data_IF_879716344630
#
_entry.id   IF_879716344630
#
_cell.length_a   1.000
_cell.length_b   1.000
_cell.length_c   1.000
_cell.angle_alpha   90.00
_cell.angle_beta   90.00
_cell.angle_gamma   90.00
#
_symmetry.space_group_name_H-M   'P 1'
#
loop_
_entity.id
_entity.type
_entity.pdbx_description
1 polymer ?
#
# COMPACT_ATOMS: atom_id res chain seq x y z
N UNK A 1 -40.71 -46.62 17.04
CA UNK A 1 -40.08 -46.45 17.83
C UNK A 1 -38.66 -45.81 17.12
N UNK A 2 -38.29 -44.72 17.20
CA UNK A 2 -37.26 -43.89 16.42
C UNK A 2 -35.93 -44.48 17.19
N UNK A 3 -35.00 -45.01 16.69
CA UNK A 3 -33.84 -45.34 17.31
C UNK A 3 -33.09 -44.33 16.57
N UNK A 4 -32.69 -43.24 17.95
CA UNK A 4 -31.72 -42.33 18.07
C UNK A 4 -30.58 -42.05 17.50
N UNK A 5 -29.93 -41.31 16.73
CA UNK A 5 -28.75 -40.93 15.69
C UNK A 5 -27.42 -41.65 16.32
N UNK A 6 -27.78 -41.19 17.85
CA UNK A 6 -26.54 -41.59 18.96
C UNK A 6 -26.48 -42.79 19.04
N UNK A 7 -27.22 -43.75 18.75
CA UNK A 7 -26.86 -45.40 18.76
C UNK A 7 -26.61 -46.06 17.69
N UNK A 8 -27.47 -44.96 16.43
CA UNK A 8 -26.46 -45.45 15.09
C UNK A 8 -24.79 -45.61 15.11
N UNK A 9 -24.09 -44.13 16.05
CA UNK A 9 -22.80 -44.35 15.91
C UNK A 9 -22.34 -44.96 16.95
N UNK A 10 -23.08 -45.86 18.57
CA UNK A 10 -22.40 -46.22 19.14
C UNK A 10 -22.06 -47.88 18.26
N UNK A 11 -22.90 -48.28 17.25
CA UNK A 11 -22.70 -49.35 16.79
C UNK A 11 -21.65 -49.44 15.51
N UNK A 12 -20.82 -48.53 15.32
CA UNK A 12 -20.20 -47.89 14.10
C UNK A 12 -18.65 -48.01 15.08
N UNK A 13 -17.70 -49.33 14.77
CA UNK A 13 -16.65 -49.40 15.15
C UNK A 13 -15.44 -48.68 14.47
N UNK A 14 -15.29 -47.37 14.77
CA UNK A 14 -14.24 -46.57 13.78
C UNK A 14 -12.50 -47.82 13.98
N UNK A 15 -12.53 -48.69 12.62
CA UNK A 15 -11.19 -49.23 12.54
C UNK A 15 -10.26 -48.34 12.26
N UNK A 16 -8.93 -48.37 12.51
CA UNK A 16 -8.00 -47.38 12.06
C UNK A 16 -7.20 -47.37 10.65
N UNK A 17 -8.12 -48.42 10.11
CA UNK A 17 -8.22 -47.89 8.19
C UNK A 17 -9.40 -46.72 8.03
N UNK A 18 -10.27 -45.99 8.64
CA UNK A 18 -11.18 -45.54 8.89
C UNK A 18 -10.39 -44.07 9.19
N UNK A 19 -9.49 -43.85 10.16
CA UNK A 19 -8.92 -42.94 11.04
C UNK A 19 -7.72 -42.71 9.86
N UNK A 20 -7.01 -43.64 9.10
CA UNK A 20 -5.96 -43.69 8.17
C UNK A 20 -6.80 -42.76 6.85
N UNK A 21 -7.79 -43.02 6.11
CA UNK A 21 -8.37 -42.85 5.10
C UNK A 21 -9.06 -41.29 5.34
N UNK A 22 -9.24 -40.88 6.69
CA UNK A 22 -9.82 -39.48 7.16
C UNK A 22 -8.61 -38.51 7.18
N UNK A 23 -7.42 -38.79 7.78
CA UNK A 23 -6.55 -38.43 7.92
C UNK A 23 -5.34 -37.69 6.70
N UNK A 24 -5.69 -38.59 5.75
CA UNK A 24 -5.16 -38.30 4.25
C UNK A 24 -5.83 -37.37 3.54
N UNK A 25 -7.62 -37.66 3.90
CA UNK A 25 -8.20 -36.56 3.60
C UNK A 25 -7.63 -35.15 3.72
N UNK A 26 -7.75 -35.16 5.44
CA UNK A 26 -7.86 -33.82 5.48
C UNK A 26 -6.42 -33.38 5.66
N UNK A 27 -5.07 -34.21 5.45
CA UNK A 27 -3.75 -34.08 4.77
C UNK A 27 -3.66 -33.10 3.81
N UNK A 28 -4.23 -34.15 2.38
CA UNK A 28 -4.72 -33.31 1.42
C UNK A 28 -4.96 -31.91 1.22
N UNK A 29 -6.54 -31.98 1.76
CA UNK A 29 -7.30 -30.45 1.81
C UNK A 29 -6.77 -29.25 2.89
N UNK A 30 -5.69 -30.17 3.66
CA UNK A 30 -4.82 -29.08 4.63
C UNK A 30 -3.68 -28.15 3.24
N UNK A 31 -3.19 -29.11 2.33
CA UNK A 31 -2.31 -29.01 1.35
C UNK A 31 -3.23 -28.06 0.25
N UNK A 32 -4.26 -28.69 0.06
CA UNK A 32 -4.75 -27.47 -0.70
C UNK A 32 -5.22 -25.84 -0.67
N UNK A 33 -5.34 -25.99 0.60
CA UNK A 33 -5.52 -24.68 1.80
C UNK A 33 -4.49 -24.03 2.05
N UNK A 34 -3.84 -24.62 1.89
CA UNK A 34 -2.24 -23.89 2.03
C UNK A 34 -2.03 -23.37 0.67
N UNK A 35 -2.10 -23.67 -0.17
CA UNK A 35 -1.66 -23.51 -1.45
C UNK A 35 -2.32 -22.51 -2.15
N UNK A 36 -3.79 -22.35 -1.59
CA UNK A 36 -4.68 -21.35 -2.15
C UNK A 36 -4.40 -20.30 -1.13
N UNK A 37 -4.30 -20.54 -0.05
CA UNK A 37 -4.12 -19.49 0.19
C UNK A 37 -2.65 -18.57 0.12
N UNK A 38 -1.72 -19.49 -0.14
CA UNK A 38 -0.34 -18.96 -0.14
C UNK A 38 -0.06 -17.80 -1.65
N UNK A 39 -1.07 -18.60 -2.52
CA UNK A 39 -1.66 -17.94 -3.66
C UNK A 39 -1.99 -16.74 -3.67
N UNK A 40 -3.20 -16.51 -3.15
CA UNK A 40 -4.08 -15.57 -2.91
C UNK A 40 -3.77 -14.07 -2.19
N UNK A 41 -2.76 -14.89 -1.07
CA UNK A 41 -1.67 -13.52 -0.27
C UNK A 41 -0.71 -12.81 -1.27
N UNK A 42 -0.07 -13.91 -2.31
CA UNK A 42 1.26 -13.36 -3.27
C UNK A 42 0.06 -12.17 -4.40
N UNK A 43 -1.15 -12.52 -4.54
CA UNK A 43 -1.67 -11.70 -5.71
C UNK A 43 -2.21 -10.58 -4.57
N UNK A 44 -3.09 -10.67 -3.91
CA UNK A 44 -3.07 -9.47 -3.08
C UNK A 44 -1.80 -8.33 -2.81
N UNK A 45 -0.75 -9.40 -2.04
CA UNK A 45 0.66 -8.43 -2.00
C UNK A 45 0.81 -7.48 -3.56
N UNK A 46 0.83 -8.54 -4.71
CA UNK A 46 1.39 -7.85 -6.10
C UNK A 46 0.08 -6.78 -6.32
N UNK A 47 -1.00 -6.96 -5.90
CA UNK A 47 -1.91 -5.97 -6.29
C UNK A 47 -1.74 -4.93 -5.55
N UNK A 48 -1.49 -4.82 -4.36
CA UNK A 48 -1.51 -3.69 -3.04
C UNK A 48 0.03 -2.93 -3.69
N UNK A 49 0.71 -3.65 -3.65
CA UNK A 49 2.15 -3.16 -4.12
C UNK A 49 2.29 -1.88 -5.17
N UNK A 50 1.56 -3.02 -6.39
CA UNK A 50 1.20 -2.28 -7.53
C UNK A 50 0.27 -0.86 -7.27
N UNK A 51 -0.50 -1.43 -6.62
CA UNK A 51 -1.57 0.51 -6.37
C UNK A 51 -0.72 1.00 -5.20
N UNK A 52 -0.16 0.62 -4.64
CA UNK A 52 0.69 1.96 -3.95
C UNK A 52 1.71 2.33 -4.49
N UNK A 53 2.43 1.67 -5.62
CA UNK A 53 3.85 2.27 -6.72
C UNK A 53 2.99 3.55 -7.27
N UNK A 54 1.95 3.28 -7.60
CA UNK A 54 1.13 3.76 -8.66
C UNK A 54 0.69 5.20 -8.13
N UNK A 55 -0.55 4.62 -6.76
CA UNK A 55 -0.47 6.54 -6.15
C UNK A 55 0.80 7.31 -5.91
N UNK A 56 1.72 6.45 -5.05
CA UNK A 56 2.73 7.29 -4.48
C UNK A 56 3.50 8.37 -5.55
N UNK A 57 3.71 7.60 -6.86
CA UNK A 57 4.11 7.93 -7.78
C UNK A 57 3.15 9.41 -8.26
N UNK A 58 1.76 9.18 -8.25
CA UNK A 58 1.02 10.54 -8.98
C UNK A 58 0.75 11.43 -7.46
N UNK A 59 1.23 11.08 -6.14
CA UNK A 59 1.00 11.81 -5.77
C UNK A 59 2.59 12.84 -5.17
N UNK A 60 3.72 12.43 -5.49
CA UNK A 60 5.18 13.05 -5.56
C UNK A 60 5.19 13.68 -7.07
N UNK A 61 4.28 13.50 -8.15
CA UNK A 61 4.28 14.20 -9.08
C UNK A 61 3.77 15.81 -9.43
N UNK A 62 2.54 15.27 -8.37
CA UNK A 62 1.24 16.31 -8.05
C UNK A 62 1.85 17.15 -7.06
N UNK A 63 2.94 16.58 -6.17
CA UNK A 63 3.48 17.88 -4.96
C UNK A 63 4.59 18.35 -5.86
N UNK A 64 5.22 17.94 -6.98
CA UNK A 64 5.89 18.70 -7.54
C UNK A 64 5.81 19.50 -8.50
N UNK A 65 4.37 19.47 -9.32
CA UNK A 65 3.95 20.56 -10.44
C UNK A 65 3.71 21.69 -9.31
N UNK A 66 3.04 21.25 -7.83
CA UNK A 66 2.55 22.34 -7.23
C UNK A 66 3.18 23.04 -6.14
N UNK A 67 4.28 22.54 -6.21
CA UNK A 67 5.62 23.39 -5.74
C UNK A 67 6.13 24.21 -6.80
N UNK A 68 6.60 23.52 -8.19
CA UNK A 68 7.01 24.73 -8.96
C UNK A 68 6.02 25.65 -9.26
N UNK A 69 4.55 25.54 -9.15
CA UNK A 69 3.44 26.32 -9.59
C UNK A 69 3.60 27.38 -8.16
N UNK A 70 3.19 27.29 -7.30
CA UNK A 70 3.52 27.82 -5.64
C UNK A 70 4.79 28.66 -5.84
N UNK A 71 5.98 28.50 -6.01
CA UNK A 71 6.62 29.38 -6.16
C UNK A 71 6.78 30.27 -7.27
N UNK A 72 6.62 30.12 -7.81
CA UNK A 72 5.97 30.94 -9.34
C UNK A 72 5.01 32.10 -9.28
N UNK A 73 3.90 31.48 -8.40
CA UNK A 73 3.09 32.50 -7.92
C UNK A 73 3.48 33.39 -6.88
N UNK A 74 4.34 32.63 -5.87
CA UNK A 74 4.62 33.64 -5.24
C UNK A 74 5.57 34.54 -5.16
N UNK A 75 6.86 34.56 -5.82
CA UNK A 75 7.98 35.07 -6.00
C UNK A 75 8.28 35.64 -7.81
N UNK A 76 7.65 34.92 -8.33
CA UNK A 76 7.83 35.68 -10.02
C UNK A 76 6.69 36.80 -10.13
N UNK A 77 5.88 37.17 -9.85
CA UNK A 77 5.77 38.44 -9.64
C UNK A 77 5.93 39.48 -9.34
N UNK A 78 7.23 39.54 -8.32
CA UNK A 78 7.71 40.67 -7.43
C UNK A 78 9.42 40.68 -8.47
N UNK A 79 8.77 41.60 -10.17
CA UNK A 79 9.94 42.32 -10.33
C UNK A 79 11.32 41.93 -11.00
N UNK A 80 11.77 41.53 -11.74
CA UNK A 80 12.86 41.58 -12.85
C UNK A 80 14.60 42.29 -12.19
N UNK A 81 14.67 41.80 -10.66
CA UNK A 81 16.19 42.04 -10.39
C UNK A 81 16.88 40.25 -10.42
N UNK A 82 18.22 40.52 -11.18
CA UNK A 82 18.60 39.24 -11.87
C UNK A 82 19.08 38.39 -10.81
N UNK A 83 18.91 38.74 -9.21
CA UNK A 83 19.17 37.81 -8.29
C UNK A 83 18.21 37.03 -8.13
N UNK A 84 16.97 37.90 -7.86
CA UNK A 84 15.88 37.46 -7.66
C UNK A 84 15.40 35.95 -8.78
N UNK A 85 15.82 36.13 -9.66
CA UNK A 85 16.00 35.45 -11.19
C UNK A 85 16.44 34.46 -10.80
N UNK A 86 17.88 34.40 -10.48
CA UNK A 86 18.78 33.10 -10.37
C UNK A 86 18.24 32.15 -8.73
N UNK A 87 17.58 33.21 -8.16
CA UNK A 87 17.18 32.06 -6.93
C UNK A 87 15.78 31.58 -7.43
N UNK A 88 14.73 31.69 -7.81
CA UNK A 88 13.69 31.25 -8.56
C UNK A 88 14.66 29.82 -9.43
N UNK A 89 14.90 29.74 -10.15
CA UNK A 89 15.75 29.26 -11.08
C UNK A 89 16.66 28.16 -10.30
N UNK A 90 17.33 28.70 -9.29
CA UNK A 90 18.18 27.79 -8.14
C UNK A 90 16.62 26.74 -7.35
N UNK A 91 15.29 27.62 -6.85
CA UNK A 91 14.61 26.67 -6.30
C UNK A 91 13.82 25.66 -6.99
N UNK A 92 13.98 25.84 -8.79
CA UNK A 92 13.17 24.79 -9.92
C UNK A 92 14.27 23.28 -9.81
N UNK A 93 15.55 24.20 -9.97
CA UNK A 93 16.58 22.79 -10.14
C UNK A 93 16.60 21.95 -8.72
N UNK A 94 16.49 22.39 -7.38
CA UNK A 94 16.74 22.21 -6.18
C UNK A 94 15.50 21.29 -5.79
N UNK A 95 13.98 21.35 -6.82
CA UNK A 95 12.68 20.42 -6.69
C UNK A 95 13.18 19.89 -7.68
N UNK A 96 13.60 19.26 -8.71
CA UNK A 96 13.96 18.53 -10.17
C UNK A 96 15.10 17.80 -9.47
N UNK A 97 16.28 18.09 -8.65
CA UNK A 97 17.14 17.35 -8.20
C UNK A 97 16.75 16.42 -7.14
N UNK A 98 16.06 16.96 -6.08
CA UNK A 98 15.44 16.44 -4.86
C UNK A 98 14.86 15.09 -5.16
N UNK A 99 13.72 15.55 -5.88
CA UNK A 99 12.80 14.35 -6.28
C UNK A 99 13.88 13.23 -7.24
N UNK A 100 14.45 13.34 -7.58
CA UNK A 100 15.30 12.18 -8.73
C UNK A 100 16.63 11.70 -7.41
N UNK A 101 16.65 11.86 -7.09
CA UNK A 101 17.29 11.54 -5.76
C UNK A 101 16.72 10.74 -4.57
N UNK A 102 15.81 11.07 -4.58
CA UNK A 102 14.85 11.05 -3.16
C UNK A 102 14.02 9.46 -3.47
N UNK A 103 13.58 9.31 -4.87
CA UNK A 103 12.37 8.82 -4.85
C UNK A 103 12.22 7.43 -6.12
N UNK A 104 13.96 7.03 -6.16
CA UNK A 104 13.77 6.49 -7.35
C UNK A 104 12.84 6.86 -8.84
N UNK A 105 13.12 8.65 -8.93
CA UNK A 105 12.59 8.82 -10.44
C UNK A 105 13.45 8.79 -11.04
N UNK A 106 13.00 8.17 -12.31
CA UNK A 106 14.40 8.03 -13.60
C UNK A 106 14.13 9.41 -14.55
N UNK A 107 13.31 10.01 -14.48
CA UNK A 107 13.10 11.12 -15.47
C UNK A 107 12.02 12.11 -14.71
N UNK A 108 12.39 13.56 -14.58
CA UNK A 108 11.22 14.27 -14.38
C UNK A 108 11.57 15.40 -15.65
N UNK A 109 10.51 16.16 -16.04
CA UNK A 109 10.43 17.20 -16.65
C UNK A 109 9.58 17.46 -17.04
N UNK A 110 9.28 18.88 -17.06
CA UNK A 110 8.27 19.83 -17.47
C UNK A 110 8.12 19.55 -19.46
N UNK A 111 6.73 19.62 -20.30
CA UNK A 111 6.48 19.12 -21.73
C UNK A 111 5.75 20.82 -21.59
N UNK A 112 6.00 21.59 -22.29
CA UNK A 112 5.43 22.59 -22.68
C UNK A 112 4.84 22.78 -23.74
N UNK A 113 3.75 23.58 -24.37
CA UNK A 113 3.39 23.84 -25.56
C UNK A 113 3.10 25.26 -25.46
N UNK A 114 4.33 25.68 -27.26
CA UNK A 114 4.55 26.88 -27.24
C UNK A 114 4.39 26.64 -29.15
N UNK A 115 3.33 27.69 -29.23
CA UNK A 115 2.65 27.85 -30.29
C UNK A 115 1.45 26.44 -30.97
N UNK A 116 2.84 25.60 -32.11
CA UNK A 116 1.93 24.23 -32.35
C UNK A 116 3.28 23.37 -32.08
N UNK A 117 4.38 23.30 -31.27
CA UNK A 117 5.57 22.81 -30.86
C UNK A 117 5.42 22.17 -29.60
N UNK A 118 5.49 21.37 -29.06
CA UNK A 118 5.94 21.12 -27.70
C UNK A 118 7.38 20.99 -27.48
N UNK A 119 8.15 21.57 -26.51
CA UNK A 119 8.75 21.59 -26.46
C UNK A 119 9.56 20.85 -24.50
N UNK A 120 10.66 20.05 -24.24
CA UNK A 120 10.77 19.49 -22.79
C UNK A 120 12.05 20.46 -21.70
N UNK A 121 11.37 20.36 -20.78
CA UNK A 121 12.49 21.55 -20.07
C UNK A 121 12.70 20.67 -18.55
N UNK A 122 13.97 20.52 -18.16
CA UNK A 122 14.68 19.52 -17.18
C UNK A 122 15.64 20.43 -16.38
N UNK A 123 15.70 21.66 -16.58
CA UNK A 123 16.26 22.66 -16.05
C UNK A 123 15.58 23.71 -15.99
N UNK A 124 16.24 24.35 -14.45
CA UNK A 124 15.12 25.38 -13.32
C UNK A 124 15.31 26.61 -14.04
N UNK A 125 16.42 27.19 -14.82
CA UNK A 125 16.71 28.16 -15.63
C UNK A 125 15.87 27.96 -17.17
N UNK A 126 15.60 27.38 -17.51
CA UNK A 126 15.10 26.83 -18.70
C UNK A 126 13.55 27.57 -18.50
N UNK A 127 12.98 26.53 -17.37
CA UNK A 127 11.65 26.59 -16.79
C UNK A 127 11.69 28.02 -16.46
N UNK A 128 12.51 29.14 -15.58
CA UNK A 128 12.24 30.60 -15.39
C UNK A 128 11.94 31.35 -16.41
N UNK A 129 13.21 31.37 -17.34
CA UNK A 129 13.30 31.65 -18.55
C UNK A 129 11.92 31.58 -19.79
N UNK A 130 11.58 30.21 -19.64
CA UNK A 130 10.18 30.17 -20.22
C UNK A 130 8.75 31.09 -19.68
N UNK A 131 8.87 30.45 -18.33
CA UNK A 131 7.50 31.18 -17.28
C UNK A 131 7.88 32.99 -17.69
N UNK A 132 8.75 33.51 -17.63
CA UNK A 132 9.00 34.98 -17.34
C UNK A 132 8.86 35.87 -18.97
N UNK A 133 8.96 35.23 -19.51
CA UNK A 133 9.16 35.10 -21.42
C UNK A 133 8.69 34.01 -22.26
N UNK A 134 7.18 33.92 -22.40
CA UNK A 134 6.57 33.00 -22.95
C UNK A 134 6.48 33.17 -24.38
N UNK A 135 6.39 34.45 -24.88
CA UNK A 135 6.36 34.70 -26.04
C UNK A 135 7.55 34.33 -26.65
N UNK A 136 8.39 34.70 -26.19
CA UNK A 136 10.39 34.86 -26.73
C UNK A 136 10.95 33.67 -26.57
N UNK A 137 10.67 32.89 -25.91
CA UNK A 137 11.65 31.45 -25.27
C UNK A 137 12.07 30.75 -26.32
N UNK A 138 13.11 30.29 -26.73
CA UNK A 138 13.81 29.36 -27.59
C UNK A 138 14.54 28.25 -26.94
N UNK A 139 14.31 27.21 -26.80
CA UNK A 139 14.55 26.26 -25.82
C UNK A 139 16.36 25.83 -26.49
N UNK A 140 17.00 25.73 -25.50
CA UNK A 140 18.20 26.05 -25.62
C UNK A 140 18.86 24.55 -25.84
N UNK A 141 18.05 23.31 -25.63
CA UNK A 141 18.65 22.45 -25.64
C UNK A 141 17.09 21.09 -26.69
N UNK A 142 17.90 21.04 -27.58
CA UNK A 142 16.45 19.85 -28.51
C UNK A 142 16.76 18.22 -27.50
N UNK A 143 16.10 18.35 -26.18
CA UNK A 143 16.01 17.08 -25.47
C UNK A 143 15.34 16.25 -26.53
N UNK A 144 15.69 15.20 -27.19
CA UNK A 144 14.80 14.27 -28.22
C UNK A 144 14.79 13.56 -27.03
N UNK A 145 13.47 13.38 -26.90
CA UNK A 145 13.27 11.81 -26.28
C UNK A 145 11.75 11.27 -26.75
N UNK A 146 12.30 11.15 -28.05
CA UNK A 146 10.58 10.40 -29.04
C UNK A 146 9.76 9.48 -28.09
N UNK A 147 10.21 8.94 -26.93
CA UNK A 147 9.21 7.83 -26.42
C UNK A 147 8.40 8.84 -25.53
N UNK A 148 8.99 9.53 -24.57
CA UNK A 148 8.64 10.69 -23.83
C UNK A 148 7.47 11.35 -24.14
N UNK A 149 7.68 11.90 -25.76
CA UNK A 149 6.92 12.68 -26.10
C UNK A 149 5.31 12.18 -27.33
N UNK A 150 5.95 10.57 -27.86
CA UNK A 150 4.69 9.93 -27.89
C UNK A 150 3.75 9.63 -27.45
N UNK A 151 4.28 9.50 -25.65
CA UNK A 151 3.40 9.07 -24.71
C UNK A 151 2.54 10.30 -24.66
N UNK A 152 3.42 11.77 -24.41
CA UNK A 152 2.28 13.18 -24.30
C UNK A 152 1.52 12.83 -25.37
N UNK A 153 1.83 12.57 -26.22
CA UNK A 153 0.47 12.90 -27.62
C UNK A 153 -0.96 12.81 -27.32
N UNK A 154 -0.38 10.93 -26.89
CA UNK A 154 -1.72 10.07 -26.84
C UNK A 154 -2.33 10.89 -25.49
N UNK A 155 -1.79 11.50 -24.60
CA UNK A 155 -2.70 11.83 -23.46
C UNK A 155 -3.07 13.44 -23.27
N UNK A 156 -2.25 14.24 -24.25
CA UNK A 156 -1.94 16.02 -24.44
C UNK A 156 -3.72 16.76 -24.25
N UNK A 157 -4.45 15.21 -24.84
CA UNK A 157 -6.23 15.99 -24.94
C UNK A 157 -6.81 15.65 -23.81
N UNK A 158 -6.83 14.54 -23.10
CA UNK A 158 -7.27 14.52 -21.70
C UNK A 158 -6.43 15.07 -20.88
N UNK A 159 -5.91 15.24 -20.64
CA UNK A 159 -5.18 16.56 -19.74
C UNK A 159 -5.80 17.76 -19.86
N UNK A 160 -5.55 18.35 -21.09
CA UNK A 160 -6.29 19.42 -21.13
C UNK A 160 -7.33 19.89 -20.94
N UNK A 161 -8.27 18.54 -20.92
CA UNK A 161 -9.87 18.94 -20.71
C UNK A 161 -10.13 18.31 -20.06
N UNK A 162 -9.49 17.55 -18.73
CA UNK A 162 -10.20 17.19 -17.61
C UNK A 162 -9.40 17.80 -16.29
N UNK A 163 -8.19 18.40 -16.60
CA UNK A 163 -7.11 18.49 -15.44
C UNK A 163 -6.77 17.58 -14.46
N UNK A 164 -7.01 16.06 -14.79
CA UNK A 164 -6.82 15.49 -13.68
C UNK A 164 -5.34 14.49 -14.40
N UNK A 165 -4.51 14.33 -13.28
CA UNK A 165 -3.37 13.62 -13.36
C UNK A 165 -3.42 12.03 -14.56
N UNK A 166 -2.81 11.73 -15.10
CA UNK A 166 -2.78 10.60 -16.13
C UNK A 166 -1.87 9.51 -15.93
N UNK A 167 -1.76 8.08 -15.64
CA UNK A 167 -0.79 7.75 -15.34
C UNK A 167 -0.83 6.27 -16.42
N UNK A 168 0.67 5.95 -17.05
CA UNK A 168 0.79 4.90 -17.44
C UNK A 168 1.52 3.64 -17.20
N UNK A 169 0.86 2.56 -17.07
CA UNK A 169 2.31 1.84 -16.85
C UNK A 169 2.49 0.66 -18.23
N UNK A 170 4.31 0.75 -18.08
CA UNK A 170 4.70 0.28 -19.16
C UNK A 170 5.10 -0.77 -18.48
N UNK A 171 5.63 -1.93 -19.21
CA UNK A 171 6.36 -3.53 -18.78
C UNK A 171 5.56 -3.75 -17.46
N UNK A 172 4.83 -3.15 -16.73
CA UNK A 172 4.24 -3.66 -14.75
C UNK A 172 5.08 -2.93 -14.13
N UNK A 173 6.69 -2.20 -14.52
CA UNK A 173 7.32 -1.44 -13.37
C UNK A 173 8.05 -0.46 -13.54
N UNK A 174 7.32 0.22 -14.91
CA UNK A 174 7.68 1.83 -14.91
C UNK A 174 6.49 2.60 -15.43
N UNK A 175 6.16 3.45 -14.12
CA UNK A 175 4.94 4.29 -14.29
C UNK A 175 5.50 5.69 -15.36
N UNK A 176 4.76 6.15 -16.24
CA UNK A 176 4.78 7.27 -16.72
C UNK A 176 3.79 8.18 -15.76
N UNK A 177 4.14 9.27 -16.06
CA UNK A 177 2.68 10.23 -14.72
C UNK A 177 2.97 11.56 -15.61
N UNK A 178 1.96 12.02 -15.55
CA UNK A 178 1.46 13.12 -16.32
C UNK A 178 0.55 14.15 -15.47
N UNK A 179 1.39 15.20 -15.20
CA UNK A 179 0.10 16.01 -14.08
C UNK A 179 0.50 17.47 -14.60
N UNK A 180 -1.35 17.48 -15.12
CA UNK A 180 -1.04 19.10 -15.69
C UNK A 180 -0.37 20.33 -14.93
N UNK A 181 0.00 20.74 -16.18
CA UNK A 181 0.75 22.25 -15.43
C UNK A 181 -0.09 23.19 -15.82
N UNK A 182 -0.47 23.86 -14.68
CA UNK A 182 -1.59 25.40 -14.98
C UNK A 182 -1.18 26.15 -14.33
N UNK A 183 -0.72 27.32 -14.51
CA UNK A 183 -0.24 28.15 -13.71
C UNK A 183 -1.40 29.95 -14.08
N UNK A 184 -1.71 29.99 -12.95
CA UNK A 184 -3.46 31.02 -12.68
C UNK A 184 -4.60 30.60 -14.24
N UNK A 185 -4.32 29.30 -13.93
CA UNK A 185 -5.79 29.07 -14.88
C UNK A 185 -5.06 28.64 -15.57
N UNK A 186 -4.38 28.87 -16.40
CA UNK A 186 -3.98 28.45 -17.56
C UNK A 186 -3.07 27.31 -18.07
N UNK A 187 -3.63 26.59 -18.74
CA UNK A 187 -2.93 25.07 -18.85
C UNK A 187 -1.65 25.64 -19.90
N UNK A 188 -0.78 25.13 -19.70
CA UNK A 188 0.87 25.20 -19.82
C UNK A 188 1.64 24.11 -20.67
N UNK A 189 1.31 22.83 -19.99
CA UNK A 189 1.21 21.95 -20.16
C UNK A 189 1.12 20.34 -19.22
N UNK A 190 2.45 19.95 -19.13
CA UNK A 190 2.24 18.60 -18.33
C UNK A 190 3.66 18.90 -17.46
N UNK A 191 3.84 18.48 -16.26
CA UNK A 191 4.65 17.62 -15.69
C UNK A 191 4.78 16.28 -16.01
N UNK A 192 5.74 15.82 -16.36
CA UNK A 192 6.01 14.33 -17.10
C UNK A 192 7.12 14.03 -15.77
N UNK A 193 6.76 12.91 -15.01
CA UNK A 193 7.39 11.64 -14.37
C UNK A 193 7.51 10.37 -14.61
N UNK A 194 8.59 9.64 -15.14
CA UNK A 194 9.15 8.35 -14.98
C UNK A 194 9.86 7.84 -13.55
N UNK A 195 8.83 6.87 -13.16
CA UNK A 195 9.20 6.46 -11.88
C UNK A 195 9.33 4.53 -11.97
N UNK A 196 10.50 4.58 -11.69
CA UNK A 196 10.84 2.98 -11.45
C UNK A 196 10.83 2.43 -9.78
N UNK A 197 9.69 2.54 -9.22
CA UNK A 197 9.56 2.47 -7.81
C UNK A 197 9.85 1.05 -7.32
N UNK A 198 11.30 0.56 -7.16
CA UNK A 198 11.68 -0.76 -5.94
C UNK A 198 11.16 -1.57 -4.99
N UNK A 199 10.26 -2.27 -4.64
CA UNK A 199 9.44 -2.28 -3.30
C UNK A 199 10.36 -4.17 -3.09
N UNK A 200 11.30 -4.03 -4.05
CA UNK A 200 11.54 -6.14 -3.91
C UNK A 200 11.88 -6.35 -2.67
N UNK A 201 12.50 -5.59 -2.29
CA UNK A 201 13.54 -6.15 -0.84
C UNK A 201 12.22 -6.55 0.42
N UNK A 202 10.88 -5.22 0.13
CA UNK A 202 10.19 -5.35 0.92
C UNK A 202 9.08 -6.38 1.00
N UNK A 203 8.67 -6.80 -0.66
CA UNK A 203 8.20 -7.56 -1.01
C UNK A 203 8.46 -9.10 -0.71
N UNK A 204 10.18 -9.49 -0.46
CA UNK A 204 10.33 -10.49 -0.50
C UNK A 204 10.17 -10.44 0.69
N UNK A 205 10.56 -9.67 1.96
CA UNK A 205 10.84 -10.03 3.37
C UNK A 205 9.06 -10.25 3.92
N UNK A 206 8.23 -9.31 2.82
CA UNK A 206 7.01 -9.60 3.77
C UNK A 206 6.21 -11.14 3.25
N UNK A 207 6.65 -11.72 1.86
CA UNK A 207 6.62 -13.09 1.59
C UNK A 207 7.39 -13.83 1.84
N UNK A 208 8.92 -13.79 2.80
CA UNK A 208 9.16 -14.97 3.40
C UNK A 208 8.71 -15.21 4.57
N UNK A 209 8.56 -13.86 5.40
CA UNK A 209 7.64 -13.74 6.46
C UNK A 209 6.45 -14.84 6.74
N UNK A 210 6.03 -14.25 5.39
CA UNK A 210 4.54 -14.56 5.45
C UNK A 210 4.50 -17.01 5.38
N UNK A 211 5.43 -17.01 4.06
CA UNK A 211 5.75 -18.66 4.02
C UNK A 211 6.71 -19.06 5.21
N UNK A 212 7.46 -18.58 6.25
CA UNK A 212 7.94 -19.25 7.13
C UNK A 212 6.28 -19.23 8.22
N UNK A 213 5.85 -18.32 8.50
CA UNK A 213 4.66 -18.47 9.06
C UNK A 213 3.69 -19.58 8.85
N UNK A 214 3.69 -19.71 7.61
CA UNK A 214 2.85 -20.62 6.59
C UNK A 214 3.30 -22.38 6.85
N UNK A 215 4.87 -22.28 7.07
CA UNK A 215 5.07 -23.25 7.48
C UNK A 215 5.25 -23.96 8.52
N UNK A 216 4.87 -22.93 9.23
CA UNK A 216 5.04 -23.15 11.27
C UNK A 216 3.41 -23.48 11.89
N UNK A 217 2.86 -23.22 10.72
CA UNK A 217 1.07 -23.03 10.84
C UNK A 217 1.00 -24.87 10.10
N UNK A 218 1.66 -25.27 9.47
CA UNK A 218 1.17 -26.41 8.10
C UNK A 218 1.88 -27.12 9.06
N UNK A 219 3.43 -27.46 9.59
CA UNK A 219 3.89 -28.12 11.11
C UNK A 219 3.13 -28.69 11.74
N UNK A 220 2.44 -27.35 13.16
CA UNK A 220 1.85 -27.32 14.00
C UNK A 220 0.43 -28.36 13.62
N UNK A 221 -0.36 -28.08 12.68
CA UNK A 221 -1.34 -28.74 12.14
C UNK A 221 -1.45 -30.37 11.88
N UNK A 222 0.18 -30.33 10.74
CA UNK A 222 0.82 -31.79 10.66
C UNK A 222 0.96 -32.89 12.03
N UNK A 223 1.77 -32.16 13.09
CA UNK A 223 2.05 -32.19 13.96
C UNK A 223 0.78 -33.00 14.87
N UNK A 224 -0.27 -31.96 14.74
CA UNK A 224 -1.81 -32.16 15.50
C UNK A 224 -2.42 -33.02 15.32
N UNK A 225 -2.23 -33.38 13.97
CA UNK A 225 -3.25 -34.08 12.81
C UNK A 225 -2.41 -35.87 13.25
N UNK A 226 -1.03 -36.09 13.33
CA UNK A 226 -0.13 -37.03 13.39
C UNK A 226 -0.42 -37.75 14.92
N UNK A 227 -0.92 -36.67 16.01
CA UNK A 227 -0.92 -36.63 17.21
C UNK A 227 -2.13 -37.52 17.69
N UNK A 228 -3.58 -36.72 16.89
CA UNK A 228 -4.50 -36.98 16.92
C UNK A 228 -4.36 -38.64 16.50
N UNK A 229 -3.69 -38.79 15.55
CA UNK A 229 -3.67 -40.21 14.58
C UNK A 229 -3.33 -41.28 15.71
N UNK A 230 -2.59 -40.87 16.25
CA UNK A 230 -1.85 -41.92 17.31
C UNK A 230 -2.47 -42.15 18.50
N UNK A 231 -3.30 -41.32 19.42
CA UNK A 231 -4.07 -41.40 20.36
C UNK A 231 -5.03 -41.88 19.67
N UNK A 232 -5.93 -41.95 18.51
CA UNK A 232 -6.76 -42.40 17.90
C UNK A 232 -6.85 -43.95 17.78
N UNK A 233 -5.19 -44.24 17.52
CA UNK A 233 -4.94 -45.66 17.24
C UNK A 233 -4.27 -46.06 18.55
N UNK A 234 -3.84 -45.87 19.63
CA UNK A 234 -4.42 -46.31 20.48
C UNK A 234 -5.39 -46.39 21.47
N UNK A 235 -6.21 -46.08 21.35
CA UNK A 235 -7.51 -45.94 21.63
C UNK A 235 -8.44 -46.98 21.43
N UNK A 236 -8.58 -47.16 20.16
CA UNK A 236 -8.78 -48.38 19.02
C UNK A 236 -8.48 -49.62 19.59
N UNK A 237 -6.94 -49.48 20.22
CA UNK A 237 -6.62 -50.96 20.45
C UNK A 237 -6.48 -51.47 22.11
N UNK A 238 -6.99 -50.32 22.58
CA UNK A 238 -6.96 -50.87 24.23
C UNK A 238 -8.01 -50.35 25.13
N UNK A 239 -9.38 -50.16 24.51
CA UNK A 239 -10.12 -50.25 25.49
C UNK A 239 -10.52 -49.49 26.08
N UNK A 240 -11.88 -48.89 26.95
CA UNK A 240 -12.91 -48.73 27.77
C UNK A 240 -13.40 -47.57 27.28
N UNK A 241 -14.78 -47.40 27.06
CA UNK A 241 -15.75 -46.58 26.56
C UNK A 241 -15.38 -45.03 28.16
N UNK A 242 -15.13 -45.90 29.44
CA UNK A 242 -15.13 -45.23 30.53
C UNK A 242 -13.77 -44.03 30.13
N UNK A 243 -12.77 -44.06 29.43
CA UNK A 243 -11.31 -43.83 29.24
C UNK A 243 -11.80 -42.78 27.96
N UNK A 244 -12.41 -43.35 27.01
CA UNK A 244 -12.90 -42.35 26.01
C UNK A 244 -14.36 -41.19 26.20
N UNK A 245 -14.83 -41.34 27.62
CA UNK A 245 -15.70 -40.45 27.54
C UNK A 245 -14.96 -39.21 28.48
N UNK A 246 -13.58 -39.59 29.71
CA UNK A 246 -13.18 -38.40 30.07
C UNK A 246 -12.06 -38.10 29.11
N UNK A 247 -11.68 -38.24 27.83
CA UNK A 247 -10.68 -37.49 27.16
C UNK A 247 -11.50 -37.18 26.36
N UNK A 248 -13.29 -37.49 26.21
CA UNK A 248 -13.65 -36.40 25.04
C UNK A 248 -14.23 -34.95 25.90
N UNK A 249 -14.12 -35.59 27.25
CA UNK A 249 -14.37 -34.45 28.43
C UNK A 249 -13.11 -33.40 28.25
N UNK A 250 -12.35 -34.08 28.43
CA UNK A 250 -10.85 -33.16 28.49
C UNK A 250 -10.65 -32.40 27.13
N UNK A 251 -10.91 -32.73 26.38
CA UNK A 251 -10.96 -32.47 24.94
C UNK A 251 -11.88 -30.90 24.85
N UNK A 252 -12.88 -31.20 25.25
CA UNK A 252 -13.75 -30.31 25.47
C UNK A 252 -13.82 -29.11 26.36
N UNK A 253 -12.89 -29.50 27.63
CA UNK A 253 -12.53 -28.10 28.27
C UNK A 253 -11.24 -27.41 28.09
N UNK A 254 -10.28 -28.07 26.73
CA UNK A 254 -9.49 -27.45 26.58
C UNK A 254 -10.11 -26.48 25.26
N UNK A 255 -10.96 -26.74 24.70
CA UNK A 255 -11.62 -26.33 23.71
C UNK A 255 -11.99 -25.20 23.91
N UNK A 256 -12.98 -25.11 25.19
CA UNK A 256 -13.37 -24.01 26.43
C UNK A 256 -12.32 -23.18 26.40
N UNK A 257 -11.25 -23.77 27.16
CA UNK A 257 -10.11 -22.74 27.57
C UNK A 257 -9.47 -22.33 26.32
N UNK A 258 -9.53 -22.79 25.02
CA UNK A 258 -8.46 -21.98 24.01
C UNK A 258 -9.55 -20.74 23.98
N UNK A 259 -10.69 -21.20 23.71
CA UNK A 259 -11.60 -20.13 23.22
C UNK A 259 -11.78 -19.19 24.15
N UNK A 260 -11.95 -19.65 25.54
CA UNK A 260 -11.41 -18.23 26.33
C UNK A 260 -10.57 -17.45 26.13
N UNK A 261 -9.01 -18.06 25.95
CA UNK A 261 -8.01 -17.42 25.80
C UNK A 261 -7.81 -16.50 24.81
N UNK A 262 -8.36 -17.42 23.34
CA UNK A 262 -8.30 -16.23 22.03
C UNK A 262 -9.71 -14.87 22.44
N UNK A 263 -10.65 -14.99 22.98
CA UNK A 263 -11.57 -14.10 23.31
C UNK A 263 -11.00 -12.92 24.51
N UNK A 264 -10.08 -13.15 25.47
CA UNK A 264 -9.11 -12.74 26.42
C UNK A 264 -8.48 -12.22 25.16
N UNK A 265 -7.75 -12.50 24.30
CA UNK A 265 -6.60 -11.58 24.12
C UNK A 265 -7.38 -10.89 22.65
N UNK A 266 -8.13 -11.30 22.31
CA UNK A 266 -8.99 -10.14 21.50
C UNK A 266 -9.18 -8.93 21.99
N UNK A 267 -10.32 -9.46 23.36
CA UNK A 267 -10.35 -7.88 24.16
C UNK A 267 -9.83 -7.51 24.27
N UNK A 268 -7.88 -7.92 24.97
CA UNK A 268 -7.08 -6.89 25.36
C UNK A 268 -6.61 -5.66 23.99
N UNK A 269 -6.53 -6.73 22.88
CA UNK A 269 -6.52 -6.15 21.62
C UNK A 269 -7.23 -4.67 21.33
N UNK A 270 -8.64 -4.92 21.47
CA UNK A 270 -9.54 -4.30 21.54
C UNK A 270 -9.54 -2.91 22.22
N UNK A 271 -9.39 -2.87 23.55
CA UNK A 271 -9.16 -2.46 24.63
C UNK A 271 -7.86 -1.59 24.32
N UNK A 272 -6.73 -2.19 24.21
CA UNK A 272 -5.61 -1.00 23.67
C UNK A 272 -5.80 -0.21 22.76
N UNK A 273 -5.96 -0.88 21.21
CA UNK A 273 -6.46 0.17 20.11
C UNK A 273 -7.20 1.29 20.60
N UNK A 274 -8.48 0.65 21.28
CA UNK A 274 -9.34 1.89 21.56
C UNK A 274 -9.13 2.81 22.62
N UNK A 275 -7.86 2.55 23.45
CA UNK A 275 -7.18 3.22 24.18
C UNK A 275 -6.36 4.32 23.70
N UNK A 276 -5.48 3.94 22.80
CA UNK A 276 -4.86 4.79 21.38
C UNK A 276 -5.58 5.82 21.11
N UNK A 277 -6.71 5.08 20.39
CA UNK A 277 -7.80 6.21 19.36
C UNK A 277 -7.98 7.18 20.49
N UNK A 278 -8.03 7.18 21.43
CA UNK A 278 -8.59 8.06 22.79
C UNK A 278 -7.96 8.52 22.98
N UNK A 279 -6.71 8.26 23.13
CA UNK A 279 -5.40 9.70 23.69
C UNK A 279 -5.59 10.41 22.55
N UNK A 280 -5.24 9.65 21.03
CA UNK A 280 -5.13 10.65 20.09
C UNK A 280 -6.04 11.56 19.83
N UNK A 281 -7.23 11.03 19.91
CA UNK A 281 -8.35 12.37 19.92
C UNK A 281 -8.50 12.98 20.90
N UNK A 282 -7.78 13.06 21.95
CA UNK A 282 -7.26 13.91 23.46
C UNK A 282 -6.52 15.00 22.41
N UNK A 283 -5.33 14.39 22.00
CA UNK A 283 -4.86 15.32 21.31
C UNK A 283 -5.15 16.08 20.15
N UNK A 284 -5.94 15.72 19.43
CA UNK A 284 -6.23 16.32 18.35
C UNK A 284 -7.42 17.41 18.80
N UNK A 285 -8.01 17.11 20.03
CA UNK A 285 -9.48 18.25 21.00
C UNK A 285 -7.87 19.66 21.06
N UNK A 286 -6.87 18.70 22.13
CA UNK A 286 -5.90 19.98 22.29
C UNK A 286 -5.41 21.04 21.69
N UNK A 287 -5.15 20.01 20.11
CA UNK A 287 -4.56 21.42 19.13
C UNK A 287 -5.50 21.84 18.59
N UNK A 288 -6.68 21.21 18.23
CA UNK A 288 -7.82 22.55 17.91
C UNK A 288 -8.61 23.54 19.15
N UNK A 289 -7.68 23.44 19.95
CA UNK A 289 -8.19 24.47 21.29
C UNK A 289 -6.78 25.62 21.13
N UNK A 290 -6.14 25.48 20.59
CA UNK A 290 -4.54 26.10 20.49
C UNK A 290 -4.56 26.99 18.73
N UNK A 291 -5.67 26.43 18.63
CA UNK A 291 -6.14 26.76 16.88
C UNK A 291 -5.72 28.42 16.81
N UNK A 292 -4.90 29.35 16.09
CA UNK A 292 -4.55 30.85 15.87
C UNK A 292 -4.37 30.99 14.45
N UNK A 293 -4.14 31.92 13.69
CA UNK A 293 -3.89 32.03 12.32
C UNK A 293 -2.68 31.85 12.09
N UNK A 294 -1.95 31.90 13.06
CA UNK A 294 0.11 31.68 12.93
C UNK A 294 0.12 30.61 12.81
N UNK A 295 -0.70 29.36 13.55
CA UNK A 295 -0.35 27.99 13.46
C UNK A 295 -1.03 26.88 13.03
N UNK A 296 -2.16 27.31 12.26
CA UNK A 296 -2.62 26.55 10.95
C UNK A 296 -2.41 25.34 10.61
N UNK A 297 -1.47 25.91 9.94
CA UNK A 297 -0.96 25.11 8.77
C UNK A 297 -0.02 23.79 10.09
N UNK A 298 0.79 24.31 10.82
CA UNK A 298 0.96 22.87 11.57
C UNK A 298 0.14 22.03 11.98
N UNK A 299 -0.67 22.65 13.11
CA UNK A 299 -1.67 21.96 13.65
C UNK A 299 -2.31 21.05 12.41
N UNK A 300 -2.68 21.65 11.26
CA UNK A 300 -3.62 21.11 10.28
C UNK A 300 -2.86 19.63 9.90
N UNK A 301 -1.36 19.69 9.43
CA UNK A 301 -0.20 18.95 9.47
C UNK A 301 -0.20 18.03 10.39
N UNK A 302 -0.33 18.15 11.97
CA UNK A 302 -0.76 17.02 12.80
C UNK A 302 -1.61 16.19 12.65
N UNK A 303 -3.20 17.03 12.71
CA UNK A 303 -4.41 16.57 13.05
C UNK A 303 -4.38 15.64 11.70
N UNK A 304 -3.55 15.52 10.42
CA UNK A 304 -4.14 14.92 9.44
C UNK A 304 -2.86 14.00 9.39
N UNK A 305 -2.15 13.56 10.03
CA UNK A 305 -1.02 12.40 10.95
C UNK A 305 -1.73 11.59 11.90
N UNK A 306 -2.86 12.63 12.70
CA UNK A 306 -3.49 11.85 13.82
C UNK A 306 -4.11 11.05 12.84
N UNK A 307 -5.36 12.05 11.65
CA UNK A 307 -6.29 11.08 11.15
C UNK A 307 -5.67 9.81 10.56
N UNK A 308 -4.80 9.47 9.60
CA UNK A 308 -4.09 8.81 8.95
C UNK A 308 -3.62 7.80 9.73
N UNK A 309 -3.28 8.27 10.98
CA UNK A 309 -2.27 6.67 12.41
C UNK A 309 -4.02 6.43 12.54
N UNK A 310 -5.51 6.96 13.24
CA UNK A 310 -6.81 6.37 13.21
C UNK A 310 -7.02 5.22 12.21
N UNK A 311 -7.02 6.14 11.11
CA UNK A 311 -7.24 5.19 9.89
C UNK A 311 -6.97 3.78 9.68
N UNK A 312 -5.35 4.15 9.91
CA UNK A 312 -4.51 2.64 9.98
C UNK A 312 -4.61 2.09 10.61
N UNK A 313 -4.97 2.21 12.29
CA UNK A 313 -5.12 1.48 13.59
C UNK A 313 -6.56 0.72 13.52
N UNK A 314 -7.55 1.83 12.64
CA UNK A 314 -8.67 1.22 12.74
C UNK A 314 -8.74 0.18 11.83
N UNK A 315 -7.89 0.41 10.43
CA UNK A 315 -7.74 -0.86 9.26
C UNK A 315 -7.60 -2.32 10.24
N UNK A 316 -6.06 -2.14 10.52
CA UNK A 316 -5.77 -3.13 10.82
C UNK A 316 -5.89 -3.85 12.30
N UNK A 317 -7.54 -3.51 12.32
CA UNK A 317 -8.63 -4.61 13.67
C UNK A 317 -9.28 -5.50 12.50
#
# INVERSE_FOLDING_TARGET
>A
MKRNILDKFKEYHFEVKHITVLFMILFAFQLIVSFINKASIRDFLTSTQDWYKKESAEEIANLTATSIELIYETVGEKSVDHEHAKKIAQSFDIIFSQQQLTHNIDKLAIIVQIGNEHHIINDGRELYEFLANRGAFTSSQEVHDPSMMSLYRSVAGELKKSEQIVSMVNDSKTFHIFVPFVIKGEFLGAVYMKSMPDFSSISTQVVGSLDETSVIYLSFITLGLLTMYFISSYTVKERDEAQKMLFEEHDKNLEKQITYQKELIFTKRIYHTHHKAEKIMGFIKEDLRVLSDQNIDEIKSRVLKYSNFISRVIYDM
#
